data_IF_550069888885
#
_entry.id   IF_550069888885
#
_cell.length_a   1.000
_cell.length_b   1.000
_cell.length_c   1.000
_cell.angle_alpha   90.00
_cell.angle_beta   90.00
_cell.angle_gamma   90.00
#
_symmetry.space_group_name_H-M   'P 1'
#
loop_
_entity.id
_entity.type
_entity.pdbx_description
1 polymer ?
#
# COMPACT_ATOMS: atom_id res chain seq x y z
N UNK A 1 9.58 17.80 1.90
CA UNK A 1 8.70 17.16 2.20
C UNK A 1 8.51 16.07 1.23
N UNK A 2 8.70 14.80 1.44
CA UNK A 2 8.66 13.45 0.59
C UNK A 2 6.90 13.13 1.02
N UNK A 3 5.83 13.21 0.27
CA UNK A 3 4.71 13.14 0.57
C UNK A 3 4.50 11.72 -0.06
N UNK A 4 3.49 10.66 0.69
CA UNK A 4 3.10 9.45 -0.06
C UNK A 4 1.84 9.67 -0.79
N UNK A 5 2.18 9.76 -2.40
CA UNK A 5 1.42 9.69 -3.67
C UNK A 5 0.29 8.65 -2.84
N UNK A 6 -1.02 9.45 -2.94
CA UNK A 6 -2.13 8.33 -2.31
C UNK A 6 -2.95 8.29 -3.41
N UNK A 7 -2.68 8.77 -4.93
CA UNK A 7 -3.47 8.04 -6.31
C UNK A 7 -2.42 7.39 -6.91
N UNK A 8 -2.16 6.24 -7.35
CA UNK A 8 -1.25 5.31 -7.85
C UNK A 8 -1.84 5.71 -9.57
N UNK A 9 -0.70 6.28 -10.23
CA UNK A 9 -1.23 6.00 -12.03
C UNK A 9 -1.44 4.35 -12.25
N UNK A 10 -1.89 4.50 -13.81
CA UNK A 10 -2.08 2.99 -14.06
C UNK A 10 -0.87 2.29 -14.51
N UNK A 11 -0.83 1.26 -13.84
CA UNK A 11 0.45 0.60 -13.64
C UNK A 11 1.31 0.46 -12.16
N UNK A 12 1.34 1.61 -11.40
CA UNK A 12 1.65 1.66 -10.09
C UNK A 12 0.84 0.79 -9.10
N UNK A 13 2.12 0.36 -8.31
CA UNK A 13 1.77 -0.39 -6.93
C UNK A 13 2.11 0.24 -5.67
N UNK A 14 1.95 0.33 -4.96
CA UNK A 14 2.41 0.99 -3.50
C UNK A 14 1.96 -0.24 -2.49
N UNK A 15 2.67 -0.30 -1.33
CA UNK A 15 3.19 -1.12 -0.37
C UNK A 15 3.53 -0.14 0.94
N UNK A 16 2.69 0.25 1.64
CA UNK A 16 3.33 0.87 3.07
C UNK A 16 2.61 0.44 4.65
N UNK A 17 3.00 0.72 5.51
CA UNK A 17 2.32 0.38 6.22
C UNK A 17 2.27 1.83 7.12
N UNK A 18 0.88 2.19 7.86
CA UNK A 18 0.84 3.22 8.96
C UNK A 18 1.19 3.04 9.79
N UNK A 19 2.45 3.43 10.43
CA UNK A 19 3.43 3.93 11.73
C UNK A 19 2.22 4.14 12.65
N UNK A 20 1.84 5.20 12.36
CA UNK A 20 0.95 5.70 13.43
C UNK A 20 -0.45 5.41 13.89
N UNK A 21 -1.05 4.49 13.32
CA UNK A 21 -2.10 3.52 13.74
C UNK A 21 -1.57 2.13 14.75
N UNK A 22 -0.53 1.69 14.18
CA UNK A 22 0.21 0.74 15.20
C UNK A 22 0.05 1.28 16.70
N UNK A 23 -1.37 0.60 17.40
CA UNK A 23 -1.21 1.12 18.95
C UNK A 23 -0.24 0.28 20.26
N UNK A 24 0.14 -1.17 19.71
CA UNK A 24 0.65 -2.39 20.52
C UNK A 24 2.33 -2.57 20.32
N UNK A 25 2.88 -1.65 19.15
CA UNK A 25 4.45 -1.21 18.86
C UNK A 25 4.71 0.23 18.87
N UNK A 26 5.98 0.17 19.28
CA UNK A 26 6.54 1.37 18.83
C UNK A 26 6.59 1.23 16.96
N UNK A 27 7.30 2.72 16.62
CA UNK A 27 7.66 3.19 15.40
C UNK A 27 9.20 2.19 14.91
N UNK A 28 9.72 2.69 16.04
CA UNK A 28 11.61 1.78 16.23
C UNK A 28 10.75 0.10 16.11
N UNK A 29 10.32 -0.69 16.84
CA UNK A 29 9.78 -2.16 16.94
C UNK A 29 9.23 -2.20 15.44
N UNK A 30 8.06 -1.79 15.20
CA UNK A 30 7.76 -1.81 13.60
C UNK A 30 8.61 -1.76 12.49
N UNK A 31 9.74 -0.56 12.74
CA UNK A 31 10.59 -0.85 11.29
C UNK A 31 12.00 -1.50 11.71
N UNK A 32 11.92 -2.08 12.48
CA UNK A 32 13.12 -3.34 12.70
C UNK A 32 12.30 -4.81 12.26
N UNK A 33 11.10 -4.84 12.70
CA UNK A 33 10.43 -6.20 12.05
C UNK A 33 10.23 -6.16 10.77
N UNK A 34 9.94 -4.77 9.83
CA UNK A 34 9.56 -4.87 8.66
C UNK A 34 11.30 -5.45 7.61
N UNK A 35 12.43 -4.61 8.50
CA UNK A 35 13.88 -4.74 7.93
C UNK A 35 13.70 -6.05 8.44
N UNK A 36 13.28 -7.27 9.26
CA UNK A 36 13.99 -8.74 9.59
C UNK A 36 12.83 -9.56 8.25
N UNK A 37 12.02 -8.98 7.87
CA UNK A 37 11.32 -9.74 6.94
C UNK A 37 11.72 -9.47 5.15
N UNK A 38 13.27 -8.55 5.18
CA UNK A 38 13.53 -8.27 3.88
C UNK A 38 12.80 -7.05 3.43
N UNK A 39 12.47 -5.68 3.65
CA UNK A 39 12.22 -4.87 3.42
C UNK A 39 13.10 -3.94 3.43
N UNK A 40 13.13 -2.52 3.05
CA UNK A 40 14.22 -1.71 3.25
C UNK A 40 13.05 0.09 3.44
N UNK A 41 12.13 0.43 4.39
CA UNK A 41 11.53 0.91 4.63
C UNK A 41 11.69 2.24 4.30
N UNK A 42 10.89 2.70 3.63
CA UNK A 42 11.77 4.69 3.72
C UNK A 42 10.33 5.47 4.08
N UNK A 43 10.76 6.40 5.29
CA UNK A 43 9.65 7.01 5.87
C UNK A 43 9.12 7.95 5.16
N UNK A 44 8.07 8.00 5.12
CA UNK A 44 6.69 9.19 4.50
C UNK A 44 5.68 9.52 5.33
N UNK A 45 5.18 11.09 5.23
CA UNK A 45 4.67 11.46 5.60
C UNK A 45 3.44 11.79 5.42
N UNK A 46 1.98 12.01 5.73
CA UNK A 46 0.90 12.28 4.60
C UNK A 46 0.44 13.68 5.93
N UNK A 47 -0.15 15.02 5.88
CA UNK A 47 -0.63 15.80 5.83
C UNK A 47 -1.89 15.83 5.87
N UNK A 48 -3.43 15.24 7.10
CA UNK A 48 -4.62 15.15 6.45
C UNK A 48 -5.13 16.69 6.48
N UNK A 49 -6.38 16.85 6.17
CA UNK A 49 -7.45 17.77 5.57
C UNK A 49 -7.58 18.64 7.19
N UNK A 50 -7.45 17.74 8.19
CA UNK A 50 -7.60 17.83 9.45
C UNK A 50 -6.65 18.79 9.96
N UNK A 51 -5.52 18.81 9.58
CA UNK A 51 -3.89 19.13 10.46
C UNK A 51 -3.33 17.69 10.87
N UNK A 52 -3.67 16.40 11.25
CA UNK A 52 -3.40 15.13 11.64
C UNK A 52 -2.37 14.75 10.72
N UNK A 53 -1.30 14.47 11.46
CA UNK A 53 0.28 13.64 10.57
C UNK A 53 0.11 12.42 10.59
N UNK A 54 0.18 11.33 9.52
CA UNK A 54 0.25 10.24 9.72
C UNK A 54 1.43 10.20 9.08
N UNK A 55 2.01 8.87 9.66
CA UNK A 55 3.70 8.43 9.35
C UNK A 55 3.46 7.36 8.75
N UNK A 56 3.79 6.85 7.60
CA UNK A 56 4.10 5.82 6.90
C UNK A 56 5.48 5.02 6.96
N UNK A 57 5.62 3.72 6.60
CA UNK A 57 6.70 3.19 5.42
C UNK A 57 6.46 2.27 4.89
N UNK A 58 6.81 3.48 3.92
CA UNK A 58 6.93 2.85 2.47
C UNK A 58 7.68 1.76 2.61
N UNK A 59 7.28 0.10 1.98
CA UNK A 59 7.72 -1.01 1.03
C UNK A 59 8.04 -1.13 -0.05
N UNK A 60 7.34 -0.94 -0.71
CA UNK A 60 7.31 -0.82 -2.11
C UNK A 60 6.69 0.21 -2.84
N UNK A 61 7.27 0.51 -4.10
CA UNK A 61 6.86 1.62 -4.77
C UNK A 61 7.36 0.94 -6.48
N UNK A 62 6.39 0.86 -7.24
CA UNK A 62 6.61 0.04 -8.30
C UNK A 62 6.11 0.15 -9.29
N UNK A 63 6.23 -0.11 -10.86
CA UNK A 63 5.50 0.25 -12.19
C UNK A 63 5.53 -1.24 -12.50
N UNK A 64 4.52 -2.04 -12.86
CA UNK A 64 3.62 -3.12 -13.54
C UNK A 64 3.21 -2.86 -14.62
N UNK A 65 3.37 -4.06 -15.41
CA UNK A 65 2.16 -3.64 -16.55
C UNK A 65 0.94 -4.03 -15.93
N UNK A 66 0.37 -3.30 -15.73
CA UNK A 66 -1.10 -3.31 -16.23
C UNK A 66 -2.33 -4.58 -16.35
N UNK A 67 -1.85 -5.11 -17.30
CA UNK A 67 -2.69 -6.60 -17.79
C UNK A 67 -2.13 -7.74 -17.74
N UNK A 68 -0.56 -7.45 -16.76
CA UNK A 68 -0.03 -8.38 -15.58
C UNK A 68 -0.22 -8.14 -13.95
N UNK A 69 -1.18 -7.08 -13.83
CA UNK A 69 -1.47 -7.01 -12.35
C UNK A 69 -2.81 -7.66 -11.80
N UNK A 70 -2.49 -8.91 -11.87
CA UNK A 70 -3.62 -9.79 -11.20
C UNK A 70 -3.97 -9.05 -9.93
N UNK A 71 -5.17 -10.06 -9.49
CA UNK A 71 -5.97 -9.31 -8.02
C UNK A 71 -5.19 -9.77 -6.95
N UNK A 72 -4.26 -10.45 -7.01
CA UNK A 72 -3.58 -11.55 -5.91
C UNK A 72 -1.88 -10.82 -5.89
N UNK A 73 -1.65 -9.97 -7.30
CA UNK A 73 -0.27 -9.64 -6.88
C UNK A 73 0.40 -9.34 -5.90
N UNK A 74 -0.10 -8.76 -4.61
CA UNK A 74 0.79 -8.41 -3.47
C UNK A 74 0.20 -9.77 -2.83
N UNK A 75 -0.35 -10.64 -2.68
CA UNK A 75 -1.33 -11.56 -1.72
C UNK A 75 -0.11 -12.43 -0.64
N UNK A 76 0.70 -12.92 -1.01
CA UNK A 76 1.66 -13.60 -0.30
C UNK A 76 2.97 -12.47 1.19
N UNK A 77 2.52 -11.59 0.17
CA UNK A 77 3.30 -9.70 1.23
C UNK A 77 2.51 -9.65 1.88
N UNK A 78 0.83 -9.36 1.68
CA UNK A 78 -0.06 -8.80 2.77
C UNK A 78 -0.48 -9.67 3.92
N UNK A 79 -0.27 -10.85 3.60
CA UNK A 79 -0.48 -12.10 4.44
C UNK A 79 0.81 -12.16 5.58
N UNK A 80 1.63 -12.41 5.20
CA UNK A 80 2.96 -12.30 5.88
C UNK A 80 3.00 -10.71 6.72
N UNK A 81 2.63 -10.02 6.02
CA UNK A 81 2.70 -8.64 6.42
C UNK A 81 1.17 -8.44 7.66
N UNK A 82 0.10 -9.30 7.87
CA UNK A 82 -1.02 -9.05 8.72
C UNK A 82 -0.08 -10.07 9.93
N UNK A 83 0.77 -11.07 9.70
CA UNK A 83 1.28 -12.37 10.51
C UNK A 83 2.27 -11.01 11.73
N UNK A 84 2.73 -10.51 11.08
CA UNK A 84 2.96 -9.53 11.68
C UNK A 84 3.34 -8.44 12.50
N UNK A 85 2.10 -7.68 11.62
CA UNK A 85 1.66 -6.59 12.11
C UNK A 85 0.32 -6.78 12.53
N UNK A 86 -0.08 -6.67 13.85
CA UNK A 86 -1.59 -7.38 14.40
C UNK A 86 -2.25 -5.63 14.21
N UNK A 87 -2.29 -5.10 13.15
CA UNK A 87 -3.26 -4.05 12.87
C UNK A 87 -3.25 -4.37 11.22
N UNK A 88 -4.12 -5.09 10.89
CA UNK A 88 -4.22 -5.15 9.48
C UNK A 88 -4.73 -4.08 8.62
N UNK A 89 -5.40 -3.18 9.31
CA UNK A 89 -5.68 -1.53 9.07
C UNK A 89 -4.72 -0.88 8.48
N UNK A 90 -3.59 -0.88 9.34
CA UNK A 90 -2.65 -0.37 8.98
C UNK A 90 -1.77 -0.66 7.91
N UNK A 91 -2.30 -1.40 7.16
CA UNK A 91 -1.29 -2.11 5.79
C UNK A 91 -2.31 -1.35 4.61
N UNK A 92 -1.84 -0.49 4.08
CA UNK A 92 -2.24 -0.12 2.95
C UNK A 92 -1.58 -0.50 1.71
N UNK A 93 -2.31 -0.57 0.65
CA UNK A 93 -1.69 -1.06 -0.52
C UNK A 93 -2.64 -0.49 -2.10
N UNK A 94 -2.84 0.77 -2.18
CA UNK A 94 -3.38 1.24 -3.25
C UNK A 94 -2.91 1.09 -4.37
N UNK A 95 -3.36 0.18 -5.78
CA UNK A 95 -3.20 -0.01 -6.79
C UNK A 95 -3.68 0.63 -8.09
N UNK A 96 -2.94 0.89 -8.76
CA UNK A 96 -3.57 1.40 -10.46
C UNK A 96 -3.76 0.95 -11.15
N UNK A 97 -5.24 -0.20 -10.81
CA UNK A 97 -5.65 -0.83 -11.63
C UNK A 97 -6.06 -0.13 -13.02
N UNK A 98 -5.84 -0.73 -14.63
CA UNK A 98 -6.61 0.22 -15.30
C UNK A 98 -7.85 -0.40 -15.01
N UNK A 99 -8.60 0.86 -15.20
CA UNK A 99 -10.72 0.30 -15.49
C UNK A 99 -10.71 0.22 -17.10
N UNK A 100 -10.43 -0.96 -17.06
CA UNK A 100 -11.32 -2.14 -18.28
C UNK A 100 -12.54 -1.73 -18.27
N UNK A 101 -13.44 -0.53 -19.12
CA UNK A 101 -14.53 -0.50 -19.60
C UNK A 101 -15.15 -1.33 -20.18
N UNK A 102 -15.74 -2.57 -19.08
CA UNK A 102 -16.79 -3.29 -19.49
C UNK A 102 -17.44 -2.55 -21.26
N UNK A 103 -17.30 -3.79 -22.04
CA UNK A 103 -18.22 -3.20 -23.05
C UNK A 103 -19.69 -3.04 -22.65
N UNK A 104 -20.53 -1.76 -22.68
CA UNK A 104 -21.82 -2.05 -22.71
C UNK A 104 -22.13 -2.90 -23.91
N UNK A 105 -23.46 -3.36 -22.90
CA UNK A 105 -24.08 -4.74 -23.73
C UNK A 105 -24.61 -3.98 -25.17
N UNK A 106 -24.34 -5.05 -26.26
CA UNK A 106 -24.82 -5.60 -27.70
C UNK A 106 -26.84 -5.42 -27.26
N UNK A 107 -27.15 -4.19 -27.91
CA UNK A 107 -28.44 -4.88 -27.69
C UNK A 107 -28.27 -4.90 -29.34
N UNK A 108 -29.07 -6.33 -29.44
CA UNK A 108 -29.20 -6.84 -30.62
C UNK A 108 -30.92 -5.81 -31.26
N UNK A 109 -31.06 -5.19 -32.14
CA UNK A 109 -32.16 -5.11 -32.99
C UNK A 109 -32.36 -5.98 -34.10
#
# INVERSE_FOLDING_TARGET
MLELPIIPKVGEVFLAVELSAIQNMTVAETLNRLENMGYNPTLRYRQSKDGSISVYALLKHEHINPDILQSDYLGEELDALAEVIQAPDAIVSPRGISSVKKPSSIISV
#
